data_IF_484685671034
#
_entry.id   IF_484685671034
#
_cell.length_a   1.000
_cell.length_b   1.000
_cell.length_c   1.000
_cell.angle_alpha   90.00
_cell.angle_beta   90.00
_cell.angle_gamma   90.00
#
_symmetry.space_group_name_H-M   'P 1'
#
loop_
_entity.id
_entity.type
_entity.pdbx_description
1 polymer ?
#
# COMPACT_ATOMS: atom_id res chain seq x y z
N UNK A 1 -6.33 20.37 5.85
CA UNK A 1 -5.39 20.19 6.07
C UNK A 1 -4.65 19.03 5.86
N UNK A 2 -3.66 19.18 4.82
CA UNK A 2 -3.01 17.43 4.44
C UNK A 2 -2.73 16.91 5.79
N UNK A 3 -2.79 15.56 6.26
CA UNK A 3 -2.45 14.95 7.52
C UNK A 3 -0.62 14.43 7.38
N UNK A 4 -0.46 14.19 5.90
CA UNK A 4 0.79 13.80 5.70
C UNK A 4 1.88 14.59 5.86
N UNK A 5 1.61 16.01 5.82
CA UNK A 5 2.33 16.82 6.58
C UNK A 5 2.78 17.10 7.90
N UNK A 6 1.96 16.73 8.63
CA UNK A 6 1.78 16.63 10.26
C UNK A 6 2.34 15.31 10.22
N UNK A 7 2.87 13.74 9.55
CA UNK A 7 3.67 13.46 10.51
C UNK A 7 4.94 13.68 10.65
N UNK A 8 5.71 13.25 11.96
CA UNK A 8 6.92 13.88 12.14
C UNK A 8 7.75 12.85 11.94
N UNK A 9 7.64 11.54 11.23
CA UNK A 9 8.20 10.94 10.94
C UNK A 9 8.44 10.63 9.45
N UNK A 10 9.68 11.18 9.27
CA UNK A 10 9.90 11.08 7.96
C UNK A 10 9.53 9.89 7.12
N UNK A 11 10.08 8.50 7.34
CA UNK A 11 9.95 7.65 6.95
C UNK A 11 8.78 6.90 6.63
N UNK A 12 7.80 7.28 7.50
CA UNK A 12 6.04 7.41 7.04
C UNK A 12 5.40 8.12 6.12
N UNK A 13 6.81 9.52 5.82
CA UNK A 13 5.94 10.44 4.87
C UNK A 13 6.23 9.47 3.63
N UNK A 14 7.71 9.42 3.19
CA UNK A 14 7.62 8.81 2.35
C UNK A 14 7.24 7.63 1.86
N UNK A 15 6.86 6.54 2.66
CA UNK A 15 6.23 5.86 2.73
C UNK A 15 4.73 5.92 1.79
N UNK A 16 4.18 6.80 2.25
CA UNK A 16 2.62 6.90 2.24
C UNK A 16 2.70 7.78 1.14
N UNK A 17 3.73 8.46 0.39
CA UNK A 17 3.82 9.17 -1.04
C UNK A 17 4.15 8.81 -1.99
N UNK A 18 5.00 7.38 -1.56
CA UNK A 18 5.57 6.49 -2.45
C UNK A 18 4.34 5.61 -2.69
N UNK A 19 3.55 5.26 -1.94
CA UNK A 19 2.04 4.24 -2.16
C UNK A 19 1.18 5.20 -3.26
N UNK A 20 0.76 6.18 -2.71
CA UNK A 20 -0.33 7.48 -3.32
C UNK A 20 0.54 7.45 -4.79
N UNK A 21 1.65 7.28 -5.20
CA UNK A 21 2.07 7.78 -6.35
C UNK A 21 2.27 6.54 -7.07
N UNK A 22 1.85 5.17 -6.74
CA UNK A 22 2.64 3.72 -7.55
C UNK A 22 4.10 3.95 -7.13
N UNK A 23 4.84 4.11 -6.52
CA UNK A 23 6.28 4.79 -7.10
C UNK A 23 7.20 3.84 -5.89
N UNK A 24 6.30 2.52 -5.62
CA UNK A 24 7.39 1.73 -4.60
C UNK A 24 8.10 1.00 -5.27
N UNK A 25 9.04 0.43 -4.98
CA UNK A 25 9.83 -0.84 -5.41
C UNK A 25 8.99 -2.16 -5.52
N UNK A 26 8.61 -2.54 -6.79
CA UNK A 26 7.92 -3.52 -7.06
C UNK A 26 7.88 -3.81 -8.50
N UNK A 27 7.81 -5.38 -8.58
CA UNK A 27 7.41 -6.38 -9.97
C UNK A 27 6.69 -5.32 -10.79
N UNK A 28 5.58 -4.67 -10.58
CA UNK A 28 4.99 -3.86 -11.10
C UNK A 28 5.71 -2.79 -12.02
N UNK A 29 6.74 -1.76 -11.20
CA UNK A 29 7.51 -0.55 -11.55
C UNK A 29 8.87 -0.78 -12.22
N UNK A 30 9.53 -2.61 -11.65
CA UNK A 30 10.39 -2.97 -12.46
C UNK A 30 10.03 -3.64 -13.70
N UNK A 31 8.92 -4.10 -14.42
CA UNK A 31 8.30 -4.98 -15.35
C UNK A 31 7.71 -3.77 -16.33
N UNK A 32 7.67 -2.63 -15.83
CA UNK A 32 7.53 -1.35 -16.50
C UNK A 32 8.20 -0.61 -17.14
N UNK A 33 9.71 -0.67 -16.33
CA UNK A 33 11.22 -0.16 -17.16
C UNK A 33 11.45 -1.32 -17.84
N UNK A 34 11.36 -2.65 -17.88
CA UNK A 34 12.24 -4.26 -18.55
C UNK A 34 11.14 -4.19 -19.94
N UNK A 35 9.93 -3.51 -19.92
CA UNK A 35 8.78 -3.52 -20.90
C UNK A 35 7.90 -5.06 -20.80
N UNK A 36 8.06 -5.31 -19.60
CA UNK A 36 7.55 -6.86 -19.52
C UNK A 36 6.06 -6.55 -19.59
N UNK A 37 5.09 -7.51 -19.93
CA UNK A 37 3.67 -6.98 -20.06
C UNK A 37 2.81 -7.22 -18.38
N UNK A 38 1.76 -6.07 -18.62
CA UNK A 38 1.27 -6.12 -16.98
C UNK A 38 1.11 -7.90 -16.38
N UNK A 39 0.13 -8.47 -17.08
CA UNK A 39 0.05 -9.92 -16.59
C UNK A 39 1.09 -10.98 -16.23
N UNK A 40 2.31 -10.54 -16.66
CA UNK A 40 3.81 -11.57 -16.33
C UNK A 40 4.17 -10.75 -14.94
N UNK A 41 3.66 -9.37 -14.69
CA UNK A 41 4.36 -9.07 -13.25
C UNK A 41 4.01 -9.55 -12.15
N UNK A 42 3.99 -10.91 -11.57
CA UNK A 42 3.45 -11.64 -10.41
C UNK A 42 4.06 -10.94 -9.48
N UNK A 43 3.21 -10.97 -8.73
CA UNK A 43 3.57 -10.59 -7.10
C UNK A 43 4.68 -11.59 -6.32
N UNK A 44 5.96 -11.80 -6.01
CA UNK A 44 6.73 -12.52 -5.15
C UNK A 44 6.20 -13.22 -4.19
N UNK A 45 4.61 -13.26 -3.73
CA UNK A 45 4.40 -13.71 -2.79
C UNK A 45 3.85 -15.37 -2.86
N UNK A 46 3.64 -15.67 -4.47
CA UNK A 46 3.75 -16.89 -4.73
C UNK A 46 2.00 -17.53 -4.96
N UNK A 47 1.25 -16.39 -5.28
CA UNK A 47 -0.23 -16.82 -5.31
C UNK A 47 -0.48 -16.97 -7.11
N UNK A 48 0.48 -16.29 -8.03
CA UNK A 48 0.38 -15.99 -9.33
C UNK A 48 -0.35 -15.13 -9.49
N UNK A 49 -0.71 -13.77 -8.65
CA UNK A 49 -1.58 -12.79 -8.97
C UNK A 49 -0.66 -11.81 -9.79
N UNK A 50 -0.86 -10.88 -10.57
CA UNK A 50 -0.07 -9.87 -10.90
C UNK A 50 -0.72 -8.63 -9.38
N UNK A 51 0.94 -8.36 -9.35
CA UNK A 51 1.17 -7.38 -8.18
C UNK A 51 0.33 -6.42 -8.31
N UNK A 52 -0.28 -5.77 -7.70
CA UNK A 52 -0.72 -4.49 -7.63
C UNK A 52 -0.80 -4.18 -6.26
N UNK A 53 -1.31 -2.71 -6.31
CA UNK A 53 -1.71 -1.75 -4.81
C UNK A 53 -2.95 -2.82 -4.26
N UNK A 54 -3.96 -3.41 -4.53
CA UNK A 54 -4.97 -4.04 -4.34
C UNK A 54 -4.73 -4.89 -3.77
N UNK A 55 -3.83 -6.16 -4.24
CA UNK A 55 -3.19 -7.18 -3.99
C UNK A 55 -2.43 -7.10 -2.74
N UNK A 56 -1.39 -6.36 -3.18
CA UNK A 56 -0.35 -5.71 -1.82
C UNK A 56 -0.79 -5.49 -0.60
N UNK A 57 -2.30 -4.90 -0.33
CA UNK A 57 -3.04 -4.52 0.81
C UNK A 57 -3.71 -5.29 1.51
N UNK A 58 -4.39 -6.28 0.60
CA UNK A 58 -6.23 -6.65 0.97
C UNK A 58 -5.87 -7.98 0.96
N UNK A 59 -4.53 -8.68 -0.07
CA UNK A 59 -4.45 -10.30 -0.33
C UNK A 59 -3.11 -10.77 -0.30
N UNK A 60 -1.96 -9.61 -0.48
CA UNK A 60 -1.03 -10.67 -0.59
C UNK A 60 -0.55 -11.08 0.83
N UNK A 61 -0.08 -12.57 1.19
CA UNK A 61 0.21 -13.73 1.91
C UNK A 61 1.55 -12.61 2.44
N UNK A 62 2.50 -12.00 1.92
CA UNK A 62 3.55 -11.75 2.68
C UNK A 62 2.99 -10.63 3.50
N UNK A 63 2.28 -10.00 3.61
CA UNK A 63 1.88 -8.35 3.58
C UNK A 63 0.62 -8.49 4.52
N UNK A 64 0.18 -9.67 4.53
CA UNK A 64 -1.09 -9.56 5.38
C UNK A 64 -1.29 -9.72 6.98
N UNK A 65 0.07 -10.10 7.32
CA UNK A 65 0.14 -9.74 9.42
C UNK A 65 0.12 -8.53 9.28
N UNK A 66 0.78 -7.20 8.92
CA UNK A 66 1.08 -6.29 8.86
C UNK A 66 0.33 -5.27 8.63
N UNK A 67 -0.71 -5.57 7.25
CA UNK A 67 -2.14 -5.07 6.95
C UNK A 67 -2.91 -5.34 8.20
N UNK A 68 -2.94 -6.08 8.59
CA UNK A 68 -3.95 -7.06 10.03
C UNK A 68 -3.61 -6.43 10.96
N UNK A 69 -2.34 -5.75 11.38
CA UNK A 69 -2.08 -5.37 12.42
C UNK A 69 -3.04 -3.68 12.35
N UNK A 70 -2.67 -3.18 11.64
CA UNK A 70 -3.17 -1.67 11.73
C UNK A 70 -4.09 -1.06 10.77
N UNK A 71 -4.41 -2.08 9.65
CA UNK A 71 -5.97 -1.79 9.17
C UNK A 71 -7.18 -2.24 9.42
N UNK A 72 -7.13 -3.66 9.84
CA UNK A 72 -8.58 -4.54 10.45
C UNK A 72 -9.39 -3.62 11.05
N UNK A 73 -8.74 -2.84 11.61
CA UNK A 73 -9.98 -1.72 12.50
C UNK A 73 -10.69 -0.77 11.81
N UNK A 74 -9.96 -0.22 10.39
CA UNK A 74 -10.17 0.70 9.30
C UNK A 74 -11.47 0.07 8.53
N UNK A 75 -11.15 -1.49 8.11
CA UNK A 75 -11.77 -2.35 7.70
C UNK A 75 -13.58 -2.37 8.12
N UNK A 76 -13.61 -2.31 9.45
CA UNK A 76 -15.05 -2.24 9.56
C UNK A 76 -15.94 -1.30 9.18
N UNK A 77 -15.75 -0.26 8.61
CA UNK A 77 -16.41 0.54 8.51
C UNK A 77 -16.66 0.59 6.49
N UNK A 78 -16.19 -0.09 5.80
CA UNK A 78 -16.08 0.11 4.32
C UNK A 78 -16.57 -1.26 3.59
N UNK A 79 -17.35 -2.45 4.66
CA UNK A 79 -18.09 -3.50 4.11
C UNK A 79 -18.87 -3.20 2.69
N UNK A 80 -18.89 -3.62 1.77
CA UNK A 80 -19.63 -4.29 0.69
C UNK A 80 -18.93 -2.92 -0.62
N UNK A 81 -17.78 -2.44 -0.57
CA UNK A 81 -16.82 -2.01 -1.77
C UNK A 81 -15.76 -2.77 -2.36
N UNK A 82 -15.54 -2.58 -3.38
CA UNK A 82 -14.58 -3.04 -4.21
C UNK A 82 -13.42 -2.94 -3.88
N UNK A 83 -11.94 -3.31 -3.98
CA UNK A 83 -10.98 -3.21 -3.56
C UNK A 83 -9.94 -1.99 -4.26
N UNK A 84 -10.97 -1.61 -5.28
CA UNK A 84 -10.43 -0.37 -6.04
C UNK A 84 -10.85 0.84 -5.07
N UNK A 85 -11.95 0.84 -4.67
CA UNK A 85 -12.47 2.03 -3.90
C UNK A 85 -11.53 2.15 -2.54
N UNK A 86 -11.97 0.77 -2.02
CA UNK A 86 -11.23 0.63 -0.90
C UNK A 86 -9.56 0.90 -0.73
N UNK A 87 -8.84 0.59 -1.67
CA UNK A 87 -7.59 1.42 -1.96
C UNK A 87 -7.48 2.58 -2.27
N UNK A 88 -8.25 3.45 -3.13
CA UNK A 88 -8.19 5.18 -3.12
C UNK A 88 -8.22 4.93 -1.74
N UNK A 89 -10.25 5.13 -0.67
CA UNK A 89 -9.70 5.46 0.16
C UNK A 89 -8.62 6.14 1.14
N UNK A 90 -7.98 4.60 1.40
CA UNK A 90 -6.88 4.06 1.91
C UNK A 90 -5.60 5.28 1.99
N UNK A 91 -5.49 5.66 0.12
CA UNK A 91 -4.64 5.94 0.33
C UNK A 91 -4.47 7.66 -0.36
N UNK A 92 -6.06 8.22 -0.10
CA UNK A 92 -5.84 9.94 0.14
C UNK A 92 -5.73 10.13 1.52
N UNK A 93 -5.31 11.08 1.82
CA UNK A 93 -4.58 12.10 2.76
C UNK A 93 -5.98 12.56 3.04
N UNK A 94 -7.00 12.06 3.78
CA UNK A 94 -8.61 12.96 4.38
C UNK A 94 -8.40 12.41 5.57
N UNK A 95 -7.68 11.75 6.60
CA UNK A 95 -8.00 11.25 7.76
C UNK A 95 -6.59 11.22 8.48
N UNK A 96 -6.13 12.19 9.27
CA UNK A 96 -5.21 11.70 10.44
C UNK A 96 -4.31 10.11 10.82
N UNK A 97 -5.69 9.85 11.41
CA UNK A 97 -5.65 7.86 11.70
C UNK A 97 -5.16 6.94 10.73
N UNK A 98 -6.48 7.21 9.52
CA UNK A 98 -5.67 6.88 8.48
C UNK A 98 -4.73 6.96 7.67
N UNK A 99 -4.31 8.02 7.17
CA UNK A 99 -3.02 8.08 6.65
C UNK A 99 -1.85 8.00 7.54
N UNK A 100 -1.85 8.13 9.09
CA UNK A 100 -0.89 7.35 9.75
C UNK A 100 -0.35 5.61 9.65
N UNK A 101 -1.83 5.48 9.87
CA UNK A 101 -2.03 3.82 10.03
C UNK A 101 -1.44 3.02 8.82
N UNK A 102 -1.93 3.63 7.34
CA UNK A 102 -1.17 3.47 6.31
C UNK A 102 0.22 3.59 6.03
N UNK A 103 0.67 4.52 6.30
CA UNK A 103 1.98 5.04 6.07
C UNK A 103 2.93 4.24 7.12
N UNK A 104 2.16 3.69 8.65
CA UNK A 104 3.19 2.86 8.95
C UNK A 104 2.82 1.47 8.54
N UNK A 105 1.94 1.13 7.72
CA UNK A 105 1.91 -0.02 7.19
C UNK A 105 3.07 -0.30 5.91
N UNK A 106 2.91 0.72 5.16
CA UNK A 106 3.82 0.75 4.10
C UNK A 106 4.96 0.89 4.22
N UNK A 107 5.95 1.22 5.54
CA UNK A 107 7.11 1.61 6.15
C UNK A 107 7.32 -0.19 6.80
N UNK A 108 6.56 -0.56 7.20
CA UNK A 108 6.83 -1.87 7.89
C UNK A 108 6.95 -2.88 6.57
N UNK A 109 6.36 -2.69 5.68
CA UNK A 109 6.10 -3.69 4.29
C UNK A 109 7.23 -3.66 3.45
N UNK A 110 7.74 -2.77 3.32
CA UNK A 110 9.44 -1.95 2.36
C UNK A 110 10.11 -1.70 3.51
N UNK A 111 11.05 -2.38 3.99
CA UNK A 111 12.19 -1.50 4.67
C UNK A 111 13.01 -0.06 3.79
N UNK A 112 12.30 0.85 3.85
CA UNK A 112 12.41 2.28 3.41
C UNK A 112 13.05 2.67 4.98
N UNK A 113 14.79 2.82 4.27
CA UNK A 113 15.49 3.54 5.14
C UNK A 113 15.41 4.88 5.49
N UNK A 114 15.56 4.63 6.87
CA UNK A 114 15.54 6.46 7.70
C UNK A 114 16.39 7.74 7.17
#
# INVERSE_FOLDING_TARGET
MAYLSQLEIYKFKKAFTLASCEAFPSVVLEGRFKSILREQRLCPCGSDETESIEHMMLRCSRHKKIWAKYITLLLKDMAGQSDSDYCNQLLIDHSRTTTELVAKSWAACHSIDS
#
